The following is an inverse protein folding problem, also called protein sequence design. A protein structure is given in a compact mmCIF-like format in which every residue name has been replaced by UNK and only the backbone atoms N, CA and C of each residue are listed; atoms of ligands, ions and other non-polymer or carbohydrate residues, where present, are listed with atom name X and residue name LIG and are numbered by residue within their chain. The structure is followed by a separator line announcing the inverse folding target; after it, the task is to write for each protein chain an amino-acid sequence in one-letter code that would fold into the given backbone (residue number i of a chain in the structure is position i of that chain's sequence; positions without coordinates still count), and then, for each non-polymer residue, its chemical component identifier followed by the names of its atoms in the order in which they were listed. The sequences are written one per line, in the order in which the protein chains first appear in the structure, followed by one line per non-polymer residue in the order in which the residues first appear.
data_IF_314739301465
#
_entry.id   IF_314739301465
#
_cell.length_a   1.000
_cell.length_b   1.000
_cell.length_c   1.000
_cell.angle_alpha   90.00
_cell.angle_beta   90.00
_cell.angle_gamma   90.00
#
_symmetry.space_group_name_H-M   'P 1'
#
loop_
_entity.id
_entity.type
_entity.pdbx_description
1 polymer ?
#
# COMPACT_ATOMS: atom_id res chain seq x y z
N UNK A 1 -10.63 34.18 -46.73
CA UNK A 1 -11.23 32.52 -46.87
C UNK A 1 -10.35 31.74 -46.11
N UNK A 2 -8.99 31.63 -46.47
CA UNK A 2 -7.88 30.51 -46.37
C UNK A 2 -7.50 30.34 -44.69
N UNK A 3 -6.86 32.00 -44.58
CA UNK A 3 -6.98 31.89 -42.92
C UNK A 3 -7.83 31.41 -42.10
N UNK A 4 -9.05 31.48 -42.05
CA UNK A 4 -10.20 30.86 -40.93
C UNK A 4 -9.86 29.36 -40.99
N UNK A 5 -9.96 28.54 -42.56
CA UNK A 5 -10.05 27.52 -42.53
C UNK A 5 -8.77 27.00 -41.78
N UNK A 6 -7.73 27.70 -41.76
CA UNK A 6 -6.16 27.22 -40.95
C UNK A 6 -6.09 27.18 -39.40
N UNK A 7 -7.15 28.20 -39.17
CA UNK A 7 -7.64 28.47 -37.79
C UNK A 7 -8.22 27.60 -37.34
N UNK A 8 -9.58 26.81 -38.10
CA UNK A 8 -10.12 25.83 -37.67
C UNK A 8 -9.63 24.35 -37.47
N UNK A 9 -8.86 24.16 -38.59
CA UNK A 9 -7.93 23.20 -38.41
C UNK A 9 -7.46 22.85 -37.50
N UNK A 10 -6.30 24.18 -37.10
CA UNK A 10 -5.57 23.29 -35.95
C UNK A 10 -6.13 23.22 -34.21
N UNK A 11 -7.54 24.63 -34.16
CA UNK A 11 -8.69 24.27 -33.52
C UNK A 11 -9.09 22.89 -32.70
N UNK A 12 -9.57 22.50 -34.48
CA UNK A 12 -10.24 21.22 -34.28
C UNK A 12 -9.19 19.89 -33.91
N UNK A 13 -7.88 19.90 -34.51
CA UNK A 13 -6.39 19.24 -33.71
C UNK A 13 -6.51 19.07 -32.66
N UNK A 14 -6.68 20.28 -31.51
CA UNK A 14 -6.07 20.49 -30.73
C UNK A 14 -7.64 19.84 -29.61
N UNK A 15 -8.91 20.29 -29.82
CA UNK A 15 -9.90 19.61 -28.96
C UNK A 15 -10.04 18.30 -29.47
N UNK A 16 -9.54 17.85 -30.44
CA UNK A 16 -9.76 16.51 -30.90
C UNK A 16 -8.69 15.80 -29.83
N UNK A 17 -7.13 15.99 -29.92
CA UNK A 17 -6.32 15.87 -29.16
C UNK A 17 -6.04 15.84 -27.67
N UNK A 18 -7.07 16.99 -27.08
CA UNK A 18 -8.04 16.89 -25.66
C UNK A 18 -8.35 15.59 -25.47
N UNK A 19 -9.51 15.30 -25.70
CA UNK A 19 -10.86 14.37 -26.24
C UNK A 19 -10.38 13.12 -26.13
N UNK A 20 -9.03 12.23 -26.82
CA UNK A 20 -8.82 11.55 -27.29
C UNK A 20 -7.46 11.32 -25.56
N UNK A 21 -6.59 11.92 -25.34
CA UNK A 21 -6.30 12.08 -23.96
C UNK A 21 -7.06 11.82 -22.77
N UNK A 22 -8.35 12.61 -22.83
CA UNK A 22 -9.11 12.75 -21.82
C UNK A 22 -9.59 10.91 -22.04
N UNK A 23 -10.17 10.72 -22.69
CA UNK A 23 -10.84 9.64 -23.24
C UNK A 23 -9.94 8.48 -22.59
N UNK A 24 -9.01 8.13 -22.91
CA UNK A 24 -7.33 7.54 -22.78
C UNK A 24 -7.00 6.96 -21.56
N UNK A 25 -7.03 8.06 -20.66
CA UNK A 25 -7.07 8.40 -19.62
C UNK A 25 -8.44 7.83 -18.51
N UNK A 26 -9.39 8.18 -18.88
CA UNK A 26 -11.17 7.67 -18.71
C UNK A 26 -10.76 6.00 -18.56
N UNK A 27 -10.12 5.76 -19.67
CA UNK A 27 -10.27 4.15 -19.84
C UNK A 27 -9.17 3.75 -18.81
N UNK A 28 -7.95 4.00 -19.16
CA UNK A 28 -7.02 4.13 -17.65
C UNK A 28 -7.56 3.69 -16.04
N UNK A 29 -8.70 5.19 -16.31
CA UNK A 29 -9.16 4.95 -14.14
C UNK A 29 -9.72 3.69 -14.23
N UNK A 30 -10.89 3.38 -15.36
CA UNK A 30 -11.76 2.20 -14.97
C UNK A 30 -10.97 0.70 -15.28
N UNK A 31 -9.44 0.82 -16.05
CA UNK A 31 -8.76 -0.34 -15.56
C UNK A 31 -8.19 -0.73 -14.28
N UNK A 32 -7.78 0.50 -14.09
CA UNK A 32 -6.65 0.38 -12.72
C UNK A 32 -7.12 1.06 -11.11
N UNK A 33 -8.25 1.78 -11.25
CA UNK A 33 -9.03 2.77 -10.10
C UNK A 33 -8.54 3.58 -9.74
N UNK A 34 -7.06 3.60 -10.35
CA UNK A 34 -6.17 5.21 -9.29
C UNK A 34 -6.64 6.67 -9.69
N UNK A 35 -7.12 7.08 -8.49
CA UNK A 35 -8.08 8.24 -8.67
C UNK A 35 -6.91 9.75 -9.38
N UNK A 36 -5.70 9.53 -9.85
CA UNK A 36 -4.95 10.61 -10.37
C UNK A 36 -5.65 10.33 -11.78
N UNK A 37 -6.01 9.34 -12.49
CA UNK A 37 -6.25 9.69 -13.90
C UNK A 37 -8.06 10.18 -13.94
N UNK A 38 -8.53 10.02 -12.80
CA UNK A 38 -9.94 10.68 -13.13
C UNK A 38 -9.35 12.53 -12.78
N UNK A 39 -8.66 12.83 -11.93
CA UNK A 39 -8.31 14.21 -11.70
C UNK A 39 -7.74 14.95 -12.84
N UNK A 40 -6.97 13.90 -13.40
CA UNK A 40 -6.50 14.14 -15.02
C UNK A 40 -7.23 14.42 -15.92
N UNK A 41 -8.61 13.58 -16.29
CA UNK A 41 -10.02 13.84 -16.73
C UNK A 41 -10.61 15.13 -16.40
N UNK A 42 -10.66 15.22 -15.36
CA UNK A 42 -11.42 16.51 -15.11
C UNK A 42 -10.63 17.86 -15.21
N UNK A 43 -9.39 17.79 -15.35
CA UNK A 43 -8.22 18.96 -15.82
C UNK A 43 -8.43 18.87 -17.09
N UNK A 44 -8.45 18.25 -17.95
CA UNK A 44 -8.53 18.13 -19.54
C UNK A 44 -10.23 18.55 -19.96
N UNK A 45 -11.02 18.12 -18.91
CA UNK A 45 -11.82 18.46 -19.30
C UNK A 45 -12.71 20.06 -18.77
N UNK A 46 -12.13 20.48 -17.91
CA UNK A 46 -12.03 21.60 -17.42
C UNK A 46 -11.47 22.89 -18.63
N UNK A 47 -9.72 22.08 -19.16
CA UNK A 47 -9.24 23.23 -20.23
C UNK A 47 -10.40 22.98 -21.35
N UNK A 48 -10.46 21.59 -21.59
CA UNK A 48 -11.68 21.84 -22.87
C UNK A 48 -12.70 23.07 -22.76
N UNK A 49 -13.45 23.45 -21.35
CA UNK A 49 -14.29 24.24 -21.52
C UNK A 49 -13.64 25.89 -21.61
N UNK A 50 -13.31 26.22 -21.08
CA UNK A 50 -12.05 27.06 -20.85
C UNK A 50 -11.11 27.25 -22.39
N UNK A 51 -10.73 26.66 -22.79
CA UNK A 51 -10.42 26.83 -24.24
C UNK A 51 -11.24 27.36 -25.41
N UNK A 52 -12.50 26.55 -25.05
CA UNK A 52 -13.25 26.36 -26.12
C UNK A 52 -14.01 28.06 -25.50
N UNK A 53 -14.27 27.87 -25.01
CA UNK A 53 -14.98 29.73 -24.35
C UNK A 53 -13.59 31.22 -24.90
N UNK A 54 -12.64 31.18 -25.11
CA UNK A 54 -11.53 31.66 -25.13
C UNK A 54 -11.51 32.13 -26.41
N UNK A 55 -11.85 30.90 -27.55
CA UNK A 55 -12.02 30.76 -28.89
C UNK A 55 -13.42 31.31 -29.48
N UNK A 56 -14.60 31.77 -28.28
CA UNK A 56 -15.99 31.49 -28.80
C UNK A 56 -16.67 30.33 -29.30
N UNK A 57 -16.22 29.45 -29.38
CA UNK A 57 -16.81 27.63 -29.87
C UNK A 57 -17.72 27.39 -28.79
N UNK A 58 -17.09 27.74 -28.24
CA UNK A 58 -18.47 26.89 -26.87
C UNK A 58 -19.54 28.22 -26.71
N UNK A 59 -19.62 29.88 -26.69
CA UNK A 59 -20.81 29.75 -26.95
C UNK A 59 -21.17 29.87 -28.49
N UNK A 60 -20.91 29.23 -29.27
CA UNK A 60 -21.55 29.05 -30.67
C UNK A 60 -21.89 27.58 -30.62
N UNK A 61 -21.50 26.82 -29.59
CA UNK A 61 -21.56 25.23 -30.18
C UNK A 61 -22.28 24.95 -28.76
N UNK A 62 -22.33 25.03 -27.80
CA UNK A 62 -22.68 24.37 -26.25
C UNK A 62 -23.84 24.93 -25.76
N UNK A 63 -23.55 26.57 -26.09
CA UNK A 63 -25.05 27.30 -24.95
C UNK A 63 -24.92 28.70 -25.89
N UNK A 64 -25.81 28.52 -27.64
CA UNK A 64 -25.88 29.46 -28.04
C UNK A 64 -26.96 30.41 -27.72
N UNK A 65 -27.86 29.82 -27.27
CA UNK A 65 -28.92 30.93 -26.39
C UNK A 65 -28.87 31.41 -25.00
N UNK A 66 -27.38 31.41 -24.84
CA UNK A 66 -27.03 31.80 -23.16
C UNK A 66 -25.69 32.68 -22.88
N UNK A 67 -25.68 33.62 -23.74
CA UNK A 67 -24.59 34.66 -23.77
C UNK A 67 -23.88 35.64 -22.36
N UNK A 68 -25.33 35.85 -21.40
CA UNK A 68 -24.26 35.31 -20.47
C UNK A 68 -23.33 34.46 -19.63
N UNK A 69 -24.08 33.58 -20.04
CA UNK A 69 -23.10 32.40 -19.56
C UNK A 69 -21.81 32.04 -20.27
N UNK A 70 -21.85 32.69 -21.72
CA UNK A 70 -20.33 32.81 -22.26
C UNK A 70 -19.09 33.69 -21.60
N UNK A 71 -20.02 34.60 -20.67
CA UNK A 71 -18.79 35.42 -19.94
C UNK A 71 -18.28 34.98 -18.52
N UNK A 72 -19.38 33.72 -17.99
CA UNK A 72 -18.75 33.09 -17.25
C UNK A 72 -17.82 31.71 -16.78
N UNK A 73 -18.26 31.19 -18.02
CA UNK A 73 -17.37 29.89 -18.47
C UNK A 73 -16.09 29.64 -18.73
N UNK A 74 -15.65 31.39 -19.16
CA UNK A 74 -13.98 31.50 -19.41
C UNK A 74 -13.36 31.38 -18.57
N UNK A 75 -13.37 32.27 -17.50
CA UNK A 75 -12.72 32.46 -15.86
C UNK A 75 -13.45 31.36 -15.47
N UNK A 76 -14.32 30.25 -15.45
CA UNK A 76 -15.01 29.51 -14.31
C UNK A 76 -14.35 28.15 -14.86
N UNK A 77 -13.95 27.83 -16.79
CA UNK A 77 -13.31 26.88 -16.94
C UNK A 77 -11.91 26.66 -16.65
N UNK A 78 -10.82 28.08 -16.38
CA UNK A 78 -9.11 28.18 -16.14
C UNK A 78 -9.55 27.55 -14.76
N UNK A 79 -10.41 28.73 -13.98
CA UNK A 79 -10.06 28.14 -12.61
C UNK A 79 -10.57 26.88 -12.33
N UNK A 80 -11.08 26.02 -12.56
CA UNK A 80 -11.45 24.58 -12.44
C UNK A 80 -10.37 23.53 -13.44
N UNK A 81 -9.70 24.05 -14.25
CA UNK A 81 -8.51 23.74 -14.73
C UNK A 81 -7.64 23.54 -13.57
N UNK A 82 -7.33 24.94 -13.13
CA UNK A 82 -6.11 25.35 -12.59
C UNK A 82 -6.36 24.46 -11.13
N UNK A 83 -7.67 24.50 -10.43
CA UNK A 83 -7.84 23.60 -9.15
C UNK A 83 -7.72 21.93 -9.60
N UNK A 84 -7.87 21.42 -10.67
CA UNK A 84 -7.40 20.20 -11.00
C UNK A 84 -5.92 19.69 -11.54
N UNK A 85 -5.41 20.87 -11.70
CA UNK A 85 -4.03 20.89 -12.50
C UNK A 85 -3.38 20.46 -11.38
N UNK A 86 -3.63 21.99 -10.06
CA UNK A 86 -2.82 22.00 -8.76
C UNK A 86 -3.20 20.79 -7.82
N UNK A 87 -4.28 19.48 -7.77
CA UNK A 87 -4.49 18.67 -6.93
C UNK A 87 -3.77 17.12 -8.27
N UNK A 88 -3.31 17.41 -9.01
CA UNK A 88 -3.01 16.35 -9.88
C UNK A 88 -0.96 16.49 -9.71
N UNK A 89 -0.94 17.83 -9.47
CA UNK A 89 0.67 18.03 -9.33
C UNK A 89 0.77 17.66 -7.48
N UNK A 90 -0.35 17.82 -7.06
CA UNK A 90 -0.31 17.59 -5.40
C UNK A 90 0.15 15.57 -5.33
N UNK A 91 -0.96 15.16 -6.13
CA UNK A 91 -0.67 13.61 -6.05
C UNK A 91 0.27 12.80 -6.73
N UNK A 92 0.93 13.55 -8.27
CA UNK A 92 1.38 13.04 -9.18
C UNK A 92 3.37 13.10 -8.56
N UNK A 93 3.31 14.34 -7.81
CA UNK A 93 5.16 14.74 -7.18
C UNK A 93 4.82 14.03 -5.28
N UNK A 94 3.70 13.86 -4.99
CA UNK A 94 3.35 13.76 -3.73
C UNK A 94 4.35 14.62 -2.75
N UNK A 95 4.05 15.71 -2.99
CA UNK A 95 4.32 17.36 -2.31
C UNK A 95 4.13 16.86 -1.07
N UNK A 96 2.75 16.29 -0.09
CA UNK A 96 2.82 16.24 1.08
C UNK A 96 4.24 15.45 1.80
N UNK A 97 4.68 14.92 1.06
CA UNK A 97 5.77 14.52 1.83
C UNK A 97 6.53 15.01 1.49
N UNK A 98 7.40 15.31 -0.16
CA UNK A 98 8.36 15.77 -1.01
C UNK A 98 8.67 17.42 0.21
N UNK A 99 7.50 18.10 -0.31
CA UNK A 99 7.56 19.54 -0.27
C UNK A 99 6.37 20.28 0.43
N UNK A 100 6.27 19.78 1.81
CA UNK A 100 5.68 19.98 2.67
C UNK A 100 5.17 21.32 2.69
N UNK A 101 6.22 22.87 2.26
CA UNK A 101 5.68 23.93 2.54
C UNK A 101 5.00 24.46 1.21
N UNK A 102 5.26 23.74 0.15
CA UNK A 102 5.23 24.28 -1.06
C UNK A 102 3.53 23.38 -1.35
N UNK A 103 3.41 22.36 -0.47
CA UNK A 103 1.93 21.54 -0.43
C UNK A 103 1.05 22.41 -0.17
N UNK A 104 1.28 23.32 1.08
CA UNK A 104 -0.17 24.10 1.51
C UNK A 104 -0.03 25.39 0.92
N UNK A 105 1.04 26.00 0.14
CA UNK A 105 1.15 27.36 -0.97
C UNK A 105 -0.48 26.47 -1.51
N UNK A 106 0.19 25.23 -2.59
CA UNK A 106 -0.67 25.18 -3.56
C UNK A 106 -2.10 24.92 -2.57
N UNK A 107 -2.60 24.53 -1.56
CA UNK A 107 -4.02 23.98 -1.06
C UNK A 107 -4.30 25.28 -1.30
N UNK A 108 -3.45 26.31 -0.36
CA UNK A 108 -4.10 27.90 -0.33
C UNK A 108 -4.22 28.97 -1.57
N UNK A 109 -3.60 28.25 -3.53
CA UNK A 109 -4.14 28.56 -4.54
C UNK A 109 -5.59 28.11 -4.99
N UNK A 110 -5.57 26.78 -4.60
CA UNK A 110 -6.29 25.86 -4.41
C UNK A 110 -7.93 26.31 -4.13
N UNK A 111 -8.23 27.04 -2.67
CA UNK A 111 -8.80 27.52 -2.21
C UNK A 111 -9.16 29.29 -2.91
N UNK A 112 -8.34 29.86 -3.65
CA UNK A 112 -8.30 31.29 -4.06
C UNK A 112 -9.20 30.84 -5.61
N UNK A 113 -8.53 29.91 -6.04
CA UNK A 113 -9.53 29.30 -7.55
C UNK A 113 -10.93 28.99 -7.29
N UNK A 114 -11.02 28.16 -6.22
CA UNK A 114 -12.44 27.95 -5.95
C UNK A 114 -13.14 29.10 -5.69
N UNK A 115 -12.41 30.21 -4.65
CA UNK A 115 -13.47 31.88 -4.02
C UNK A 115 -13.55 32.39 -5.68
N UNK A 116 -12.37 32.21 -6.51
CA UNK A 116 -12.46 33.08 -7.60
C UNK A 116 -13.42 32.80 -8.89
N UNK A 117 -14.06 31.41 -9.02
CA UNK A 117 -14.86 30.44 -9.45
C UNK A 117 -16.34 31.32 -8.97
N UNK A 118 -16.62 30.90 -7.86
CA UNK A 118 -17.85 31.28 -7.01
C UNK A 118 -18.22 32.84 -7.49
N UNK A 119 -16.95 34.06 -7.78
CA UNK A 119 -16.90 35.31 -8.00
C UNK A 119 -17.64 35.52 -8.99
N UNK A 120 -16.86 34.38 -10.03
CA UNK A 120 -17.59 34.58 -11.68
C UNK A 120 -18.84 34.05 -11.64
N UNK A 121 -19.27 33.20 -10.92
CA UNK A 121 -21.11 33.04 -10.94
C UNK A 121 -21.75 34.10 -10.52
N UNK A 122 -21.61 34.75 -9.55
CA UNK A 122 -22.44 35.38 -8.55
C UNK A 122 -22.21 36.77 -8.16
N UNK A 123 -20.99 37.47 -8.96
CA UNK A 123 -20.17 38.76 -9.08
C UNK A 123 -19.89 39.54 -10.15
N UNK A 124 -19.00 39.40 -10.65
CA UNK A 124 -18.58 39.67 -11.89
C UNK A 124 -17.67 39.26 -12.75
N UNK A 125 -17.51 38.76 -14.15
CA UNK A 125 -16.63 38.35 -14.53
C UNK A 125 -15.38 39.21 -14.85
N UNK A 126 -15.67 40.03 -15.05
CA UNK A 126 -14.21 41.10 -15.30
C UNK A 126 -12.94 40.87 -13.73
N UNK A 127 -13.59 41.03 -12.92
CA UNK A 127 -12.13 40.86 -11.82
C UNK A 127 -11.95 39.37 -11.26
N UNK A 128 -13.04 38.13 -11.93
CA UNK A 128 -12.92 37.05 -11.86
C UNK A 128 -12.02 37.16 -12.64
N UNK A 129 -11.70 37.07 -13.73
CA UNK A 129 -10.81 36.77 -14.84
C UNK A 129 -9.41 37.43 -15.10
N UNK A 130 -9.32 38.91 -14.27
CA UNK A 130 -8.00 39.45 -13.69
C UNK A 130 -7.33 38.10 -12.31
N UNK A 131 -8.02 37.60 -11.39
CA UNK A 131 -7.57 36.87 -10.59
C UNK A 131 -7.54 35.67 -11.40
N UNK A 132 -7.88 34.89 -11.95
CA UNK A 132 -7.65 33.69 -12.45
C UNK A 132 -6.22 33.87 -13.40
N UNK A 133 -5.83 34.97 -13.71
CA UNK A 133 -4.46 34.62 -14.54
C UNK A 133 -3.08 35.05 -14.08
N UNK A 134 -3.79 36.18 -12.48
CA UNK A 134 -2.95 36.43 -11.55
C UNK A 134 -2.33 34.68 -10.91
N UNK A 135 -3.80 33.88 -10.51
CA UNK A 135 -3.57 32.68 -9.52
C UNK A 135 -2.65 31.56 -10.55
N UNK A 136 -3.05 31.73 -11.31
CA UNK A 136 -2.59 30.96 -13.01
C UNK A 136 -1.36 30.64 -12.76
N UNK A 137 -0.75 31.76 -13.15
CA UNK A 137 0.56 32.36 -12.90
C UNK A 137 1.53 32.05 -11.88
N UNK A 138 0.92 32.51 -10.62
CA UNK A 138 1.57 31.89 -9.46
C UNK A 138 1.72 30.31 -9.42
N UNK A 139 0.60 29.94 -9.95
CA UNK A 139 0.22 28.03 -9.76
C UNK A 139 1.10 27.77 -10.80
N UNK A 140 1.39 28.06 -11.97
CA UNK A 140 2.67 27.66 -12.62
C UNK A 140 3.73 27.61 -12.67
N UNK A 141 3.79 28.93 -11.77
CA UNK A 141 5.39 29.07 -11.29
C UNK A 141 5.76 28.14 -10.14
N UNK A 142 4.82 27.69 -9.49
CA UNK A 142 4.79 27.36 -8.33
C UNK A 142 4.89 25.55 -8.27
N UNK A 143 4.44 25.20 -10.04
CA UNK A 143 4.46 23.88 -10.27
C UNK A 143 5.61 23.66 -10.79
N UNK A 144 5.90 24.24 -11.25
CA UNK A 144 7.82 24.49 -12.10
C UNK A 144 8.59 24.44 -10.75
N UNK A 145 8.64 25.12 -10.01
CA UNK A 145 9.60 24.87 -9.05
C UNK A 145 9.05 23.57 -8.29
N UNK A 146 8.33 23.61 -7.60
CA UNK A 146 7.84 21.91 -7.23
C UNK A 146 8.25 20.79 -8.22
N UNK A 147 8.24 20.85 -9.09
CA UNK A 147 8.61 19.75 -10.21
C UNK A 147 10.27 19.84 -10.60
N UNK A 148 10.64 20.74 -10.58
CA UNK A 148 12.46 21.26 -10.36
C UNK A 148 12.95 20.08 -8.92
N UNK A 149 12.16 20.88 -8.08
CA UNK A 149 13.22 20.68 -6.49
C UNK A 149 12.57 18.72 -6.50
N UNK A 150 11.45 18.37 -7.07
CA UNK A 150 11.39 17.02 -7.00
C UNK A 150 12.34 16.11 -8.09
N UNK A 151 12.29 16.79 -8.79
CA UNK A 151 13.41 16.44 -10.61
C UNK A 151 15.28 16.21 -9.73
N UNK A 152 15.38 17.05 -8.86
CA UNK A 152 16.88 16.96 -8.56
C UNK A 152 16.82 16.08 -7.67
N UNK A 153 15.93 15.82 -6.64
CA UNK A 153 15.74 14.46 -5.96
C UNK A 153 15.79 13.50 -6.26
N UNK A 154 15.82 13.03 -8.15
CA UNK A 154 15.52 12.05 -9.24
C UNK A 154 13.70 11.04 -8.89
N UNK A 155 13.12 11.82 -8.55
CA UNK A 155 12.02 11.33 -8.53
C UNK A 155 11.13 10.79 -9.73
N UNK A 156 10.66 9.97 -9.85
CA UNK A 156 10.02 9.28 -11.11
C UNK A 156 9.25 9.69 -11.80
N UNK A 157 8.89 10.12 -13.21
CA UNK A 157 8.35 11.28 -13.77
C UNK A 157 8.65 12.79 -13.39
N UNK A 158 9.29 13.09 -12.45
CA UNK A 158 9.54 14.59 -12.28
C UNK A 158 9.86 15.40 -13.34
N UNK A 159 10.65 15.10 -14.03
CA UNK A 159 11.23 15.40 -15.24
C UNK A 159 10.54 15.71 -16.47
N UNK A 160 9.74 14.76 -16.55
CA UNK A 160 8.78 14.95 -18.03
C UNK A 160 7.61 15.72 -17.45
N UNK A 161 7.06 15.92 -15.74
CA UNK A 161 6.46 16.77 -15.45
C UNK A 161 7.19 18.03 -15.40
N UNK A 162 8.28 18.10 -15.37
CA UNK A 162 8.85 19.91 -14.75
C UNK A 162 9.10 20.27 -17.10
N UNK A 163 9.19 19.56 -17.66
CA UNK A 163 9.22 20.09 -19.13
C UNK A 163 7.28 20.44 -19.20
N UNK A 164 6.72 19.69 -18.88
CA UNK A 164 5.73 19.92 -19.82
C UNK A 164 4.86 21.65 -18.95
N UNK A 165 5.08 21.34 -17.78
CA UNK A 165 4.88 23.09 -17.02
C UNK A 165 5.39 23.99 -17.24
N UNK A 166 6.67 23.69 -17.98
CA UNK A 166 7.87 25.16 -18.45
C UNK A 166 7.31 24.97 -19.53
N UNK A 167 6.63 24.11 -20.65
CA UNK A 167 6.08 24.44 -21.74
C UNK A 167 4.76 25.07 -21.71
N UNK A 168 3.72 24.80 -21.02
CA UNK A 168 2.64 25.63 -20.59
C UNK A 168 2.83 27.26 -20.07
N UNK A 169 4.21 27.20 -19.19
CA UNK A 169 4.50 28.85 -18.77
C UNK A 169 4.70 29.19 -19.60
N UNK A 170 5.58 28.73 -20.35
CA UNK A 170 6.16 29.71 -22.22
C UNK A 170 4.94 29.89 -22.56
N UNK A 171 4.19 29.53 -22.89
CA UNK A 171 2.04 29.68 -23.64
C UNK A 171 2.18 30.78 -22.99
N UNK A 172 1.80 30.65 -21.60
CA UNK A 172 1.39 31.73 -20.60
C UNK A 172 2.17 33.16 -21.15
N UNK A 173 3.60 32.88 -20.71
CA UNK A 173 4.45 33.82 -21.02
C UNK A 173 4.25 34.79 -22.38
N UNK A 174 4.36 34.36 -22.73
CA UNK A 174 4.27 34.66 -24.67
C UNK A 174 2.58 35.47 -24.72
N UNK A 175 1.32 35.12 -24.56
CA UNK A 175 0.76 36.03 -24.32
C UNK A 175 0.55 37.26 -23.42
N UNK A 176 1.10 37.07 -22.27
CA UNK A 176 1.18 38.19 -21.49
C UNK A 176 2.32 39.04 -22.30
N UNK A 177 3.21 38.96 -22.77
CA UNK A 177 4.53 39.66 -23.15
C UNK A 177 3.35 40.56 -24.89
N UNK A 178 2.52 39.73 -25.59
CA UNK A 178 1.74 39.79 -26.48
C UNK A 178 0.51 40.91 -26.46
N UNK A 179 0.08 41.13 -25.05
CA UNK A 179 -0.70 41.73 -24.78
C UNK A 179 -0.33 42.95 -24.23
N UNK A 180 0.83 43.38 -23.74
CA UNK A 180 2.07 43.89 -23.69
C UNK A 180 2.35 44.87 -24.11
N UNK A 181 1.99 44.26 -25.61
CA UNK A 181 2.75 44.57 -27.03
C UNK A 181 3.99 44.66 -26.69
N UNK A 182 4.71 44.11 -26.59
CA UNK A 182 6.02 43.54 -26.43
C UNK A 182 6.81 42.74 -27.67
N UNK A 183 5.44 41.27 -27.79
CA UNK A 183 5.39 40.58 -29.18
C UNK A 183 4.75 40.92 -30.19
N UNK A 184 4.93 40.71 -31.16
CA UNK A 184 4.10 40.78 -32.58
C UNK A 184 3.16 40.01 -32.67
N UNK A 185 1.36 40.26 -33.02
CA UNK A 185 0.39 39.41 -32.85
C UNK A 185 0.82 38.49 -34.52
N UNK A 186 1.52 37.07 -34.39
CA UNK A 186 1.41 36.50 -35.15
C UNK A 186 0.89 34.80 -34.86
N UNK A 187 0.90 34.26 -35.52
CA UNK A 187 0.03 32.89 -35.20
C UNK A 187 0.67 32.21 -34.33
N UNK A 188 2.36 32.55 -34.09
CA UNK A 188 2.95 32.05 -33.18
C UNK A 188 2.79 32.07 -32.02
N UNK A 189 2.64 33.55 -31.75
CA UNK A 189 2.14 34.26 -30.43
C UNK A 189 0.40 33.81 -30.11
N UNK A 190 -0.56 33.82 -31.30
CA UNK A 190 -1.90 33.78 -31.04
C UNK A 190 -2.12 32.13 -30.33
N UNK A 191 -1.78 31.46 -30.64
CA UNK A 191 -1.23 29.82 -30.64
C UNK A 191 -0.63 29.40 -29.25
N UNK A 192 0.48 30.00 -28.79
CA UNK A 192 1.63 29.62 -28.25
C UNK A 192 0.43 28.70 -27.05
N UNK A 193 -0.61 29.66 -26.38
CA UNK A 193 -0.97 28.96 -25.13
C UNK A 193 -1.72 27.29 -25.47
N UNK A 194 -2.59 27.55 -26.69
CA UNK A 194 -3.01 26.37 -26.95
C UNK A 194 -1.59 24.81 -27.46
N UNK A 195 -0.64 25.15 -28.04
CA UNK A 195 0.16 24.66 -27.91
C UNK A 195 1.18 24.28 -27.00
N UNK A 196 1.01 25.09 -26.44
CA UNK A 196 1.74 24.76 -24.97
C UNK A 196 0.89 23.60 -23.79
N UNK A 197 -0.11 23.81 -23.85
CA UNK A 197 -1.14 23.16 -23.18
C UNK A 197 -1.12 21.93 -23.78
N UNK A 198 -1.50 21.36 -25.34
CA UNK A 198 -1.28 20.80 -25.99
C UNK A 198 -0.13 19.46 -25.84
N UNK A 199 1.26 20.36 -25.63
CA UNK A 199 1.84 19.60 -25.22
C UNK A 199 2.23 19.56 -23.79
N UNK A 200 1.59 20.31 -22.69
CA UNK A 200 1.63 19.84 -21.59
C UNK A 200 1.16 18.58 -21.02
N UNK A 201 -0.22 18.28 -21.46
CA UNK A 201 -1.02 17.51 -21.62
C UNK A 201 -0.91 15.85 -21.73
N UNK A 202 -0.33 16.26 -23.07
CA UNK A 202 0.19 15.17 -23.93
C UNK A 202 1.51 14.35 -22.94
N UNK A 203 2.56 15.37 -22.30
CA UNK A 203 3.66 15.03 -21.40
C UNK A 203 2.86 14.29 -20.00
N UNK A 204 2.24 14.93 -19.44
CA UNK A 204 1.60 14.92 -18.35
C UNK A 204 1.04 13.41 -18.35
N UNK A 205 0.65 12.93 -19.47
CA UNK A 205 -0.27 11.23 -19.89
C UNK A 205 0.98 10.32 -20.07
N UNK A 206 1.99 10.88 -20.74
CA UNK A 206 3.30 10.34 -20.38
C UNK A 206 3.58 10.03 -19.00
N UNK A 207 4.13 10.91 -19.25
CA UNK A 207 4.59 10.79 -17.02
C UNK A 207 3.69 9.65 -16.61
N UNK A 208 2.54 10.17 -16.29
CA UNK A 208 1.46 9.29 -15.64
C UNK A 208 1.92 7.95 -15.97
N UNK A 209 1.74 7.60 -17.51
CA UNK A 209 1.93 6.36 -17.49
C UNK A 209 3.43 5.55 -17.33
N UNK A 210 4.41 6.40 -18.12
CA UNK A 210 5.53 5.86 -17.10
C UNK A 210 6.04 5.15 -15.41
N UNK A 211 5.28 6.48 -14.70
CA UNK A 211 5.34 6.04 -12.99
C UNK A 211 4.58 5.43 -12.86
N UNK A 212 3.38 4.82 -13.62
CA UNK A 212 2.92 3.57 -13.34
C UNK A 212 3.29 1.80 -13.08
N UNK A 213 4.14 2.37 -14.80
CA UNK A 213 5.05 1.37 -14.62
C UNK A 213 6.31 0.93 -14.16
N UNK A 214 6.72 1.58 -13.26
CA UNK A 214 8.22 2.08 -12.28
C UNK A 214 7.35 1.32 -10.69
N UNK A 215 6.06 1.83 -10.57
CA UNK A 215 5.27 1.85 -8.61
C UNK A 215 4.87 0.20 -9.58
N UNK A 216 4.34 0.01 -10.57
CA UNK A 216 3.60 -1.41 -10.90
C UNK A 216 5.18 -2.94 -10.76
N UNK A 217 6.26 -2.65 -11.20
CA UNK A 217 7.25 -3.37 -11.36
C UNK A 217 7.99 -3.21 -9.87
N UNK A 218 8.27 -2.09 -8.90
CA UNK A 218 8.08 -1.96 -7.24
C UNK A 218 7.00 -3.05 -6.79
N UNK A 219 6.44 -2.92 -6.84
CA UNK A 219 4.94 -3.86 -6.38
C UNK A 219 5.28 -4.81 -6.45
N UNK A 220 5.77 -5.63 -7.78
CA UNK A 220 5.59 -6.98 -8.10
C UNK A 220 7.11 -7.56 -7.67
N UNK A 221 8.17 -6.74 -7.71
CA UNK A 221 9.47 -7.12 -7.19
C UNK A 221 9.29 -7.63 -5.37
N UNK A 222 8.42 -6.70 -4.74
CA UNK A 222 8.63 -6.50 -3.24
C UNK A 222 6.98 -7.65 -3.22
N UNK A 223 6.23 -8.33 -3.85
CA UNK A 223 5.23 -9.51 -3.84
C UNK A 223 6.31 -10.90 -4.05
N UNK A 224 7.32 -10.31 -5.16
CA UNK A 224 8.07 -12.26 -5.12
C UNK A 224 9.01 -12.28 -4.47
N UNK A 225 9.49 -11.39 -3.51
CA UNK A 225 10.25 -11.73 -2.42
C UNK A 225 9.70 -11.47 -0.89
N UNK A 226 8.27 -11.60 -0.94
CA UNK A 226 7.08 -11.90 -0.03
C UNK A 226 7.33 -13.28 0.32
N UNK A 227 6.84 -13.58 -1.33
CA UNK A 227 6.55 -15.08 -1.73
C UNK A 227 7.58 -15.61 -1.07
N UNK A 228 9.03 -16.02 -1.75
CA UNK A 228 10.00 -16.45 -1.26
C UNK A 228 10.37 -16.48 -0.05
N UNK A 229 10.26 -15.32 0.62
CA UNK A 229 10.45 -14.96 2.35
C UNK A 229 9.35 -15.92 2.72
N UNK A 230 8.04 -15.99 2.51
CA UNK A 230 7.09 -16.98 3.49
C UNK A 230 7.37 -18.90 2.65
N UNK A 231 7.75 -18.83 1.38
CA UNK A 231 8.43 -20.42 1.07
C UNK A 231 9.16 -20.83 2.01
N UNK A 232 10.31 -19.77 2.08
CA UNK A 232 11.61 -20.15 2.81
C UNK A 232 11.27 -20.40 4.70
N UNK A 233 10.11 -19.70 4.92
CA UNK A 233 9.89 -20.18 6.68
C UNK A 233 8.85 -21.39 6.84
N UNK A 234 8.34 -21.60 5.68
CA UNK A 234 7.23 -22.67 5.78
C UNK A 234 8.51 -23.73 5.49
N UNK A 235 9.36 -24.06 4.86
CA UNK A 235 10.38 -25.19 4.15
C UNK A 235 11.40 -24.98 5.81
N UNK A 236 11.54 -24.31 6.17
CA UNK A 236 12.50 -24.17 7.78
C UNK A 236 11.26 -24.84 9.13
N UNK A 237 9.84 -24.63 8.71
CA UNK A 237 9.09 -24.92 10.00
C UNK A 237 8.75 -26.00 9.57
N UNK A 238 8.66 -26.77 8.69
CA UNK A 238 8.79 -28.36 7.93
C UNK A 238 9.67 -29.21 8.64
N UNK A 239 11.14 -28.77 8.11
CA UNK A 239 12.40 -29.34 8.90
C UNK A 239 12.14 -29.09 10.63
N UNK A 240 12.00 -28.39 10.98
CA UNK A 240 11.39 -28.03 12.29
C UNK A 240 10.35 -29.23 13.14
N UNK A 241 9.50 -29.37 12.56
CA UNK A 241 8.64 -30.44 12.61
C UNK A 241 9.28 -31.99 12.79
N UNK A 242 9.84 -31.81 11.36
CA UNK A 242 10.20 -33.30 11.11
C UNK A 242 11.52 -33.68 12.39
N UNK A 243 12.20 -32.75 12.43
CA UNK A 243 13.33 -33.02 14.01
C UNK A 243 12.56 -32.87 15.11
N UNK A 244 11.49 -32.35 15.24
CA UNK A 244 10.90 -32.48 16.86
C UNK A 244 9.83 -33.95 16.91
N UNK A 245 9.52 -33.92 15.39
CA UNK A 245 8.73 -35.45 15.52
C UNK A 245 10.34 -36.70 16.10
N UNK A 246 11.06 -36.56 15.48
CA UNK A 246 12.30 -37.80 15.83
C UNK A 246 12.75 -37.31 16.92
N UNK A 247 12.89 -36.19 17.44
CA UNK A 247 13.14 -36.07 19.24
C UNK A 247 12.12 -36.69 19.86
N UNK A 248 10.96 -36.26 19.59
CA UNK A 248 9.71 -37.32 20.59
C UNK A 248 9.92 -38.70 20.60
N UNK A 249 10.34 -38.96 19.49
CA UNK A 249 10.15 -40.91 18.44
C UNK A 249 11.37 -41.41 19.66
N UNK A 250 12.37 -40.69 19.62
CA UNK A 250 13.71 -41.34 20.84
C UNK A 250 13.66 -41.30 22.05
N UNK A 251 13.44 -39.78 23.01
CA UNK A 251 12.81 -39.59 24.05
C UNK A 251 11.88 -40.59 24.53
N UNK A 252 10.50 -40.83 23.84
CA UNK A 252 9.74 -41.87 24.13
C UNK A 252 10.24 -43.40 24.30
N UNK A 253 11.30 -43.56 23.28
CA UNK A 253 12.14 -45.18 23.48
C UNK A 253 12.95 -45.13 25.04
N UNK A 254 13.80 -44.03 24.89
CA UNK A 254 14.86 -44.03 26.09
C UNK A 254 13.95 -44.19 27.74
N UNK A 255 12.47 -43.30 27.35
CA UNK A 255 11.84 -43.21 28.61
C UNK A 255 11.16 -44.76 28.64
N UNK A 256 10.93 -45.84 28.03
CA UNK A 256 10.30 -46.78 27.89
C UNK A 256 11.00 -47.82 28.06
N UNK A 257 12.37 -47.69 28.09
CA UNK A 257 13.67 -48.18 28.51
C UNK A 257 13.69 -48.04 29.91
N UNK A 258 13.80 -46.84 30.30
CA UNK A 258 14.16 -46.58 31.47
C UNK A 258 12.93 -46.82 32.25
N UNK A 259 11.97 -46.88 32.31
CA UNK A 259 10.55 -47.59 33.00
C UNK A 259 10.57 -48.83 33.25
N UNK A 260 11.12 -49.99 32.24
CA UNK A 260 11.40 -51.15 32.06
C UNK A 260 12.70 -51.56 33.22
N UNK A 261 13.60 -50.72 33.31
CA UNK A 261 15.11 -51.14 33.78
C UNK A 261 14.71 -50.88 35.23
N UNK A 262 13.67 -49.35 35.33
CA UNK A 262 13.14 -49.36 37.26
C UNK A 262 12.26 -50.69 37.31
N UNK A 263 11.26 -50.99 36.38
CA UNK A 263 10.42 -51.79 37.31
C UNK A 263 11.11 -53.28 37.66
N UNK A 264 12.19 -53.19 36.76
CA UNK A 264 13.04 -54.60 37.02
C UNK A 264 14.03 -54.46 38.74
N UNK A 265 14.62 -53.09 39.19
CA UNK A 265 15.03 -53.09 39.93
C UNK A 265 13.82 -53.15 41.12
N UNK A 266 12.87 -52.38 41.09
CA UNK A 266 12.20 -52.78 42.29
C UNK A 266 11.57 -53.94 42.10
N UNK A 267 11.57 -54.25 41.44
CA UNK A 267 10.84 -55.83 41.67
C UNK A 267 11.95 -56.91 42.28
N UNK A 268 13.35 -56.81 41.88
CA UNK A 268 14.94 -57.14 42.76
C UNK A 268 14.58 -56.52 44.06
N UNK A 269 14.11 -55.12 44.37
CA UNK A 269 14.29 -54.80 45.54
C UNK A 269 13.16 -55.38 46.42
N UNK A 270 11.84 -55.54 46.11
CA UNK A 270 10.94 -55.89 47.13
C UNK A 270 11.03 -57.70 47.29
N UNK A 271 11.95 -58.21 45.85
CA UNK A 271 12.22 -59.88 46.34
C UNK A 271 13.32 -60.02 47.46
N UNK A 272 14.14 -58.73 47.59
CA UNK A 272 15.42 -59.07 48.78
C UNK A 272 14.76 -58.36 50.08
N UNK A 273 14.20 -57.60 49.69
CA UNK A 273 12.83 -57.10 51.20
C UNK A 273 11.98 -58.10 51.64
N UNK A 274 11.73 -58.90 51.15
CA UNK A 274 10.71 -59.59 51.41
C UNK A 274 11.24 -61.79 51.58
N UNK A 275 12.15 -61.73 51.00
CA UNK A 275 12.49 -63.45 50.94
C UNK A 275 13.88 -63.13 50.75
N UNK A 276 14.16 -64.36 52.14
CA UNK A 276 15.80 -64.76 52.35
C UNK A 276 16.64 -65.01 50.94
N UNK A 277 17.62 -64.60 50.67
CA UNK A 277 18.45 -64.52 49.08
C UNK A 277 19.06 -66.32 49.56
N UNK A 278 19.62 -66.56 50.23
CA UNK A 278 20.32 -67.69 50.67
C UNK A 278 19.27 -69.25 49.87
N UNK A 279 17.82 -68.99 50.69
CA UNK A 279 16.82 -69.70 51.04
C UNK A 279 15.62 -70.13 49.46
N UNK A 280 15.58 -68.67 49.27
CA UNK A 280 14.65 -68.22 48.20
C UNK A 280 13.16 -67.83 49.44
N UNK A 281 13.09 -68.30 50.83
CA UNK A 281 11.97 -68.47 51.17
C UNK A 281 11.41 -67.01 51.75
N UNK A 282 10.41 -66.62 52.61
CA UNK A 282 9.83 -65.69 53.11
C UNK A 282 10.59 -65.32 54.25
N UNK A 283 11.24 -63.84 54.12
CA UNK A 283 11.95 -63.57 55.18
C UNK A 283 11.13 -63.17 56.70
N UNK A 284 11.93 -62.73 57.44
CA UNK A 284 11.02 -62.30 58.56
C UNK A 284 10.49 -61.05 58.75
N UNK A 285 10.69 -60.01 57.85
CA UNK A 285 9.66 -58.99 57.44
C UNK A 285 8.04 -59.64 56.89
N UNK A 286 8.68 -60.31 55.70
CA UNK A 286 6.98 -60.70 55.10
C UNK A 286 6.79 -61.81 56.13
N UNK A 287 7.12 -62.84 56.60
CA UNK A 287 6.45 -63.41 57.55
C UNK A 287 5.62 -62.09 58.94
N UNK A 288 6.17 -61.56 59.33
CA UNK A 288 5.73 -60.00 60.54
C UNK A 288 4.58 -59.71 60.24
N UNK A 289 4.76 -58.93 58.43
CA UNK A 289 3.64 -58.64 58.25
C UNK A 289 2.05 -59.47 57.36
N UNK A 290 2.82 -60.76 57.45
CA UNK A 290 1.10 -61.88 56.91
C UNK A 290 0.67 -61.74 58.75
N UNK A 291 1.09 -62.31 59.58
CA UNK A 291 0.83 -62.31 60.85
C UNK A 291 -0.08 -60.69 60.84
N UNK A 292 0.43 -60.31 61.02
CA UNK A 292 -0.46 -58.36 61.34
C UNK A 292 -1.70 -59.18 60.18
N UNK A 293 -1.58 -59.08 58.98
CA UNK A 293 -2.82 -58.94 58.37
C UNK A 293 -3.48 -60.42 58.64
N UNK A 294 -3.29 -61.24 59.20
CA UNK A 294 -3.92 -62.39 59.89
C UNK A 294 -4.72 -62.40 60.89
N UNK A 295 -3.94 -61.54 61.82
CA UNK A 295 -4.54 -60.92 63.36
C UNK A 295 -5.38 -60.16 62.38
N UNK A 296 -5.46 -59.11 62.01
CA UNK A 296 -6.73 -57.98 61.49
C UNK A 296 -7.64 -58.87 60.76
N UNK A 297 -6.99 -59.60 59.76
CA UNK A 297 -8.79 -60.73 59.53
C UNK A 297 -9.21 -61.35 60.23
N UNK A 298 -8.80 -62.22 61.46
CA UNK A 298 -9.13 -62.83 62.32
C UNK A 298 -10.17 -62.07 63.41
N UNK A 299 -9.58 -60.98 63.30
CA UNK A 299 -10.51 -60.28 64.34
C UNK A 299 -11.49 -59.49 64.07
N UNK A 300 -11.83 -59.46 62.88
CA UNK A 300 -13.10 -58.77 61.58
C UNK A 300 -13.87 -59.90 61.32
N UNK A 301 -13.52 -60.78 61.31
CA UNK A 301 -14.13 -62.41 60.64
C UNK A 301 -14.26 -63.59 61.85
N UNK A 302 -13.48 -63.36 62.51
CA UNK A 302 -13.62 -64.95 63.36
C UNK A 302 -13.00 -66.00 62.78
N UNK A 303 -12.39 -65.79 61.71
CA UNK A 303 -11.02 -66.68 61.89
C UNK A 303 -10.12 -66.85 62.56
N UNK A 304 -9.43 -68.23 63.03
CA UNK A 304 -8.33 -68.86 63.13
C UNK A 304 -7.59 -68.98 62.25
N UNK A 305 -6.41 -68.67 62.48
CA UNK A 305 -4.89 -69.29 62.33
C UNK A 305 -4.23 -69.73 63.01
N UNK A 306 -3.35 -70.85 62.69
CA UNK A 306 -1.98 -71.58 63.62
C UNK A 306 -0.92 -70.83 63.01
N UNK A 307 0.35 -70.84 63.94
CA UNK A 307 1.39 -70.56 63.59
C UNK A 307 2.17 -71.77 63.85
N UNK A 308 2.98 -71.86 62.90
CA UNK A 308 3.95 -73.21 63.79
C UNK A 308 5.37 -72.89 63.40
N UNK A 309 6.17 -73.36 64.70
CA UNK A 309 7.67 -72.79 64.31
C UNK A 309 8.26 -74.10 64.24
N UNK A 310 8.88 -74.27 63.55
CA UNK A 310 9.78 -75.38 63.64
C UNK A 310 11.20 -75.09 63.67
N UNK A 311 11.71 -76.07 64.37
CA UNK A 311 13.36 -75.81 64.69
C UNK A 311 14.04 -77.35 64.31
N UNK A 312 15.19 -77.40 64.07
CA UNK A 312 16.36 -78.08 64.03
C UNK A 312 17.18 -78.76 65.09
N UNK A 313 16.42 -79.63 65.98
CA UNK A 313 17.41 -80.03 66.74
C UNK A 313 18.91 -80.41 66.52
N UNK A 314 20.17 -80.17 66.73
CA UNK A 314 21.14 -80.11 66.80
C UNK A 314 21.74 -80.28 65.37
N UNK A 315 21.31 -79.01 64.71
CA UNK A 315 21.88 -78.64 63.60
C UNK A 315 23.01 -77.69 63.28
N UNK A 316 23.83 -77.07 64.17
CA UNK A 316 24.46 -76.16 64.86
C UNK A 316 26.35 -76.96 64.93
N UNK A 317 26.34 -78.66 64.78
CA UNK A 317 27.79 -79.01 64.33
C UNK A 317 27.75 -79.39 62.80
N UNK A 318 26.46 -79.03 62.13
CA UNK A 318 26.70 -79.20 60.44
C UNK A 318 26.62 -77.88 59.54
N UNK A 319 27.13 -76.99 60.45
CA UNK A 319 26.85 -75.44 60.15
C UNK A 319 28.35 -74.59 60.31
N UNK A 320 28.71 -75.60 61.29
CA UNK A 320 30.43 -75.30 61.06
C UNK A 320 31.33 -76.15 60.19
#
# INVERSE_FOLDING_TARGET
HGNNQVVYTILAIYFGMLLALGLYNLLLYVSLRESIYLVYVAFAAAMVIGQSSMFGLANQFLWPDWPTWGHVALPLGYCLAAYFGALFTQMFLGTKQTTPVLHRWIQALQVGFLLTALTAIFYAYRPAGIATALLGTAFAVTAVVTAGLCAARAQPGARLFLVAWSLLLLGVAMIALRTLNWLPSNLLTLYAMPVGSALEMLLLSFALADRIHVVRREKELAQAEALRAKVAAMDALQQSERTLEQRVVRRTAELAETNERLRQSEAELRKLAHHDPLTGLANRSLLYDELRRSIARGKRGGETFAVLMIDLDGFKPVSD
#
